data_IF_057641640775
#
_entry.id   IF_057641640775
#
_cell.length_a   1.000
_cell.length_b   1.000
_cell.length_c   1.000
_cell.angle_alpha   90.00
_cell.angle_beta   90.00
_cell.angle_gamma   90.00
#
_symmetry.space_group_name_H-M   'P 1'
#
loop_
_entity.id
_entity.type
_entity.pdbx_description
1 polymer ?
#
# COMPACT_ATOMS: atom_id res chain seq x y z
N UNK A 1 23.95 12.07 21.07
CA UNK A 1 23.66 11.16 20.08
C UNK A 1 23.10 11.10 18.97
N UNK A 2 23.95 11.35 18.41
CA UNK A 2 22.65 11.80 16.44
C UNK A 2 22.40 10.53 15.99
N UNK A 3 21.07 10.40 15.71
CA UNK A 3 20.55 9.51 15.15
C UNK A 3 20.88 9.84 13.41
N UNK A 4 21.29 8.83 12.58
CA UNK A 4 21.60 9.08 11.33
C UNK A 4 20.41 9.47 10.38
N UNK A 5 19.75 9.99 9.89
CA UNK A 5 18.88 10.95 8.73
C UNK A 5 17.99 9.87 8.26
N UNK A 6 18.81 8.46 7.98
CA UNK A 6 17.64 6.88 7.35
C UNK A 6 16.99 7.18 8.84
N UNK A 7 17.49 6.87 10.09
CA UNK A 7 16.57 6.56 11.01
C UNK A 7 15.25 6.89 11.18
N UNK A 8 15.69 8.75 11.41
CA UNK A 8 14.51 9.18 11.44
C UNK A 8 13.58 9.90 10.42
N UNK A 9 13.65 9.00 9.07
CA UNK A 9 12.44 8.73 7.81
C UNK A 9 12.08 7.56 8.39
N UNK A 10 12.72 6.66 8.76
CA UNK A 10 12.03 5.04 9.03
C UNK A 10 11.26 5.15 9.99
N UNK A 11 11.07 6.17 10.82
CA UNK A 11 10.64 6.37 12.02
C UNK A 11 9.33 7.19 11.95
N UNK A 12 9.91 8.21 11.21
CA UNK A 12 8.25 9.05 10.42
C UNK A 12 7.38 8.08 9.54
N UNK A 13 7.95 7.50 8.53
CA UNK A 13 6.69 6.66 8.01
C UNK A 13 6.40 5.61 9.26
N UNK A 14 6.87 4.80 9.65
CA UNK A 14 6.32 3.87 10.94
C UNK A 14 5.16 4.81 11.72
N UNK A 15 5.38 5.85 11.96
CA UNK A 15 4.45 6.83 12.86
C UNK A 15 3.21 7.29 12.34
N UNK A 16 3.43 7.27 10.65
CA UNK A 16 2.17 7.86 9.92
C UNK A 16 1.67 6.68 9.33
N UNK A 17 2.03 5.23 9.50
CA UNK A 17 1.10 3.79 9.07
C UNK A 17 0.96 3.21 10.53
N UNK A 18 0.97 3.26 11.16
CA UNK A 18 0.91 2.81 12.55
C UNK A 18 1.02 0.85 12.95
N UNK A 19 2.23 0.74 11.83
CA UNK A 19 2.66 -0.45 11.68
C UNK A 19 3.63 -0.94 12.81
N UNK A 20 3.36 -1.14 14.12
CA UNK A 20 3.67 -2.03 15.01
C UNK A 20 3.44 -3.28 14.57
N UNK A 21 4.56 -3.53 14.25
CA UNK A 21 4.82 -5.17 13.76
C UNK A 21 5.53 -6.02 15.09
N UNK A 22 4.14 -6.18 16.04
CA UNK A 22 4.71 -6.88 16.94
C UNK A 22 5.66 -8.13 16.96
N UNK A 23 6.95 -8.47 16.87
CA UNK A 23 7.38 -9.84 16.42
C UNK A 23 7.10 -10.60 17.89
N UNK A 24 6.15 -11.62 17.28
CA UNK A 24 5.81 -12.73 18.05
C UNK A 24 6.74 -13.41 17.67
N UNK A 25 8.44 -13.83 18.75
CA UNK A 25 9.38 -15.09 17.75
C UNK A 25 8.16 -16.27 18.59
N UNK A 26 7.31 -16.98 17.93
CA UNK A 26 7.30 -17.94 18.09
C UNK A 26 8.20 -18.79 17.21
N UNK A 27 8.80 -19.96 18.24
CA UNK A 27 9.92 -20.67 17.88
C UNK A 27 9.59 -21.73 16.00
N UNK A 28 10.08 -21.73 15.74
CA UNK A 28 9.76 -21.32 13.84
C UNK A 28 10.98 -22.75 14.17
N UNK A 29 10.25 -24.20 14.50
CA UNK A 29 10.91 -25.09 14.02
C UNK A 29 11.31 -26.51 12.93
N UNK A 30 10.47 -25.63 12.06
CA UNK A 30 10.20 -26.72 10.80
C UNK A 30 10.27 -25.93 9.73
N UNK A 31 10.30 -25.88 8.00
CA UNK A 31 10.38 -25.61 6.98
C UNK A 31 8.74 -25.14 7.02
N UNK A 32 7.59 -25.96 7.69
CA UNK A 32 6.30 -26.05 7.21
C UNK A 32 5.85 -24.67 7.88
N UNK A 33 6.39 -24.70 9.39
CA UNK A 33 5.92 -23.59 10.52
C UNK A 33 6.50 -22.09 10.45
N UNK A 34 7.70 -21.96 9.66
CA UNK A 34 8.34 -21.05 8.53
C UNK A 34 7.32 -20.72 7.77
N UNK A 35 6.81 -21.54 6.70
CA UNK A 35 5.84 -20.97 5.37
C UNK A 35 4.58 -20.31 6.12
N UNK A 36 4.21 -21.34 6.85
CA UNK A 36 2.65 -21.03 7.42
C UNK A 36 2.95 -19.38 8.49
N UNK A 37 3.99 -19.11 8.78
CA UNK A 37 4.14 -18.14 9.95
C UNK A 37 4.48 -16.67 8.77
N UNK A 38 5.55 -16.96 7.27
CA UNK A 38 5.57 -16.26 6.73
C UNK A 38 3.86 -15.74 5.83
N UNK A 39 3.19 -16.52 5.17
CA UNK A 39 2.28 -16.41 4.80
C UNK A 39 1.36 -15.36 5.83
N UNK A 40 0.73 -15.90 6.77
CA UNK A 40 0.46 -15.12 8.01
C UNK A 40 0.84 -13.48 8.20
N UNK A 41 2.35 -13.28 8.32
CA UNK A 41 2.78 -12.14 8.07
C UNK A 41 2.28 -11.37 7.11
N UNK A 42 2.51 -11.65 5.65
CA UNK A 42 2.00 -11.67 4.74
C UNK A 42 0.54 -11.12 4.63
N UNK A 43 -0.26 -12.27 5.01
CA UNK A 43 -1.88 -11.59 5.10
C UNK A 43 -2.04 -10.65 5.93
N UNK A 44 -1.38 -10.48 6.91
CA UNK A 44 -1.81 -9.28 8.16
C UNK A 44 -1.16 -7.43 7.53
N UNK A 45 0.16 -7.85 6.93
CA UNK A 45 0.42 -6.88 6.33
C UNK A 45 -0.49 -6.43 5.11
N UNK A 46 -1.11 -6.90 4.06
CA UNK A 46 -2.03 -7.26 3.15
C UNK A 46 -3.49 -6.51 4.36
N UNK A 47 -3.77 -6.72 4.90
CA UNK A 47 -5.16 -6.60 6.09
C UNK A 47 -4.87 -5.25 6.36
N UNK A 48 -3.79 -4.71 7.21
CA UNK A 48 -3.61 -3.47 7.61
C UNK A 48 -3.48 -2.87 6.20
N UNK A 49 -2.47 -2.69 5.31
CA UNK A 49 -2.50 -1.72 4.21
C UNK A 49 -3.92 -1.24 3.75
N UNK A 50 -4.78 -2.19 3.28
CA UNK A 50 -5.82 -2.25 3.22
C UNK A 50 -6.85 -1.45 4.24
N UNK A 51 -6.82 -1.87 5.45
CA UNK A 51 -7.21 -0.56 6.30
C UNK A 51 -7.08 0.46 6.63
N UNK A 52 -5.64 0.59 6.16
CA UNK A 52 -5.42 2.14 6.11
C UNK A 52 -6.19 2.77 5.10
N UNK A 53 -5.79 2.17 4.18
CA UNK A 53 -6.61 2.78 2.95
C UNK A 53 -8.31 3.09 2.92
N UNK A 54 -8.93 1.95 3.34
CA UNK A 54 -10.37 1.94 3.80
C UNK A 54 -10.18 3.17 4.93
N UNK A 55 -10.09 3.30 5.78
CA UNK A 55 -9.57 4.53 6.95
C UNK A 55 -9.79 6.03 6.10
N UNK A 56 -8.69 5.95 5.21
CA UNK A 56 -8.06 7.18 4.54
C UNK A 56 -9.05 7.59 3.39
N UNK A 57 -9.87 6.17 2.77
CA UNK A 57 -11.19 6.90 1.83
C UNK A 57 -12.36 7.46 2.84
N UNK A 58 -12.53 6.59 3.88
CA UNK A 58 -13.03 7.04 4.76
C UNK A 58 -13.49 8.55 5.01
N UNK A 59 -12.41 8.84 5.46
CA UNK A 59 -11.96 9.95 6.07
C UNK A 59 -11.90 11.32 4.63
N UNK A 60 -11.73 10.87 3.93
CA UNK A 60 -11.94 11.86 2.76
C UNK A 60 -12.87 11.68 2.11
N UNK A 61 -14.00 10.43 1.74
CA UNK A 61 -15.03 10.98 1.45
C UNK A 61 -16.01 11.63 2.45
N UNK A 62 -16.02 11.49 3.80
CA UNK A 62 -16.78 12.30 4.77
C UNK A 62 -16.29 13.84 4.72
N UNK A 63 -14.96 13.92 5.19
CA UNK A 63 -14.71 15.62 4.54
C UNK A 63 -15.02 16.22 3.57
N UNK A 64 -14.92 15.52 2.37
CA UNK A 64 -14.62 15.95 0.83
C UNK A 64 -16.34 16.12 0.96
N UNK A 65 -17.15 15.72 1.61
CA UNK A 65 -18.37 15.30 1.15
C UNK A 65 -18.91 17.17 2.03
N UNK A 66 -18.85 16.88 3.24
CA UNK A 66 -18.75 18.30 3.89
C UNK A 66 -18.19 19.36 3.76
N UNK A 67 -16.82 19.70 2.72
CA UNK A 67 -16.41 20.56 2.28
C UNK A 67 -16.77 20.86 0.77
N UNK A 68 -17.53 20.23 0.07
CA UNK A 68 -18.34 20.21 -0.96
C UNK A 68 -19.46 21.52 -0.78
N UNK A 69 -19.84 20.72 0.28
CA UNK A 69 -21.53 21.50 0.52
C UNK A 69 -21.24 22.76 1.26
N UNK A 70 -20.36 23.32 2.05
CA UNK A 70 -20.02 24.38 2.79
C UNK A 70 -18.66 25.00 2.18
N UNK A 71 -17.89 25.12 1.21
CA UNK A 71 -16.96 25.86 0.57
C UNK A 71 -17.76 25.86 -1.00
N UNK A 72 -16.49 27.23 -1.45
CA UNK A 72 -17.12 27.47 -2.66
C UNK A 72 -16.19 27.59 -3.87
N UNK A 73 -16.20 27.75 -4.95
CA UNK A 73 -15.21 27.67 -6.06
C UNK A 73 -13.80 26.82 -6.39
N UNK A 74 -12.77 26.83 -5.94
CA UNK A 74 -11.70 25.97 -6.06
C UNK A 74 -11.73 25.28 -5.28
N UNK A 75 -12.28 25.69 -3.77
CA UNK A 75 -11.61 24.56 -2.42
C UNK A 75 -12.72 23.75 -2.45
N UNK A 76 -14.81 23.54 -3.11
CA UNK A 76 -15.25 23.15 -3.28
C UNK A 76 -15.24 21.87 -4.35
N UNK A 77 -14.29 22.50 -5.41
CA UNK A 77 -13.87 21.64 -6.58
C UNK A 77 -12.79 20.46 -5.88
N UNK A 78 -12.15 21.04 -5.22
CA UNK A 78 -11.11 20.09 -4.72
C UNK A 78 -11.50 19.47 -3.13
N UNK A 79 -12.91 19.72 -3.02
CA UNK A 79 -13.24 18.58 -2.04
C UNK A 79 -14.54 17.99 -2.80
N UNK A 80 -15.42 18.01 -4.25
CA UNK A 80 -15.43 17.19 -4.80
C UNK A 80 -14.27 16.10 -5.54
N UNK A 81 -13.27 16.51 -6.31
CA UNK A 81 -12.87 15.75 -6.36
C UNK A 81 -11.83 14.89 -5.56
N UNK A 82 -12.14 14.97 -4.15
CA UNK A 82 -11.62 14.44 -3.27
C UNK A 82 -12.22 12.88 -2.95
N UNK A 83 -13.35 13.63 -2.57
CA UNK A 83 -14.46 12.75 -2.39
C UNK A 83 -14.97 11.69 -3.00
N UNK A 84 -14.84 12.11 -4.61
CA UNK A 84 -15.14 11.05 -5.80
C UNK A 84 -13.91 9.86 -6.02
N UNK A 85 -12.63 10.76 -5.76
CA UNK A 85 -11.67 9.82 -5.79
C UNK A 85 -11.91 8.58 -5.17
N UNK A 86 -11.95 8.89 -3.58
CA UNK A 86 -12.12 8.28 -2.69
C UNK A 86 -13.16 7.05 -2.78
N UNK A 87 -14.42 7.70 -3.69
CA UNK A 87 -14.68 6.18 -3.59
C UNK A 87 -14.35 4.77 -4.49
N UNK A 88 -13.65 5.28 -5.54
CA UNK A 88 -12.75 4.09 -5.79
C UNK A 88 -11.60 3.16 -4.79
N UNK A 89 -10.91 3.53 -4.21
CA UNK A 89 -10.25 3.26 -3.23
C UNK A 89 -11.24 2.47 -2.21
N UNK A 90 -12.00 3.65 -1.49
CA UNK A 90 -12.89 2.90 -0.71
C UNK A 90 -13.55 1.06 -1.46
N UNK A 91 -14.25 1.00 -2.89
CA UNK A 91 -14.34 0.16 -3.52
C UNK A 91 -12.93 -0.93 -3.24
N UNK A 92 -11.98 -0.67 -3.71
CA UNK A 92 -10.40 -1.44 -3.94
C UNK A 92 -10.18 -2.13 -2.56
N UNK A 93 -10.44 -1.26 -1.58
CA UNK A 93 -9.88 -1.89 -0.11
C UNK A 93 -10.96 -2.54 0.63
N UNK A 94 -12.47 -2.34 0.04
CA UNK A 94 -13.31 -3.15 0.61
C UNK A 94 -13.66 -4.52 0.08
N UNK A 95 -13.37 -4.81 -0.99
CA UNK A 95 -13.72 -6.00 -1.95
C UNK A 95 -12.38 -6.83 -1.66
N UNK A 96 -11.12 -6.09 -1.42
CA UNK A 96 -9.88 -6.72 -1.00
C UNK A 96 -9.95 -7.47 0.26
N UNK A 97 -10.74 -6.34 1.45
CA UNK A 97 -11.08 -7.28 2.85
C UNK A 97 -11.86 -8.17 2.55
N UNK A 98 -12.75 -7.78 1.98
CA UNK A 98 -13.95 -9.06 2.07
C UNK A 98 -13.37 -10.26 1.25
N UNK A 99 -12.85 -10.64 0.35
CA UNK A 99 -12.06 -11.54 -0.15
C UNK A 99 -10.90 -12.22 0.79
N UNK A 100 -10.17 -11.51 1.58
CA UNK A 100 -9.13 -11.98 2.99
C UNK A 100 -10.13 -12.53 3.65
N UNK A 101 -11.05 -12.12 3.85
CA UNK A 101 -12.20 -12.80 5.55
C UNK A 101 -12.31 -14.83 5.14
N UNK A 102 -12.48 -14.88 3.74
CA UNK A 102 -12.12 -16.40 3.47
C UNK A 102 -11.23 -17.04 2.91
N UNK A 103 -10.03 -16.43 3.27
CA UNK A 103 -8.98 -17.01 3.04
C UNK A 103 -8.06 -17.56 3.98
N UNK A 104 -7.54 -18.56 3.96
CA UNK A 104 -6.85 -19.81 4.92
C UNK A 104 -5.11 -19.87 4.81
N UNK A 105 -4.28 -18.01 4.41
CA UNK A 105 -2.80 -18.07 4.18
C UNK A 105 -2.00 -18.93 4.76
N UNK A 106 -2.51 -19.10 6.29
CA UNK A 106 -1.82 -20.37 7.09
C UNK A 106 -1.72 -21.99 6.09
N UNK A 107 -2.82 -22.20 5.36
CA UNK A 107 -2.04 -23.36 4.77
C UNK A 107 -2.20 -23.73 3.61
N UNK A 108 -1.48 -22.68 2.76
CA UNK A 108 -0.45 -22.10 1.00
C UNK A 108 0.84 -22.71 1.48
N UNK A 109 0.93 -23.44 0.31
CA UNK A 109 1.74 -24.62 -0.52
C UNK A 109 3.10 -23.01 -0.65
N UNK A 110 4.68 -23.35 -0.96
CA UNK A 110 5.15 -22.85 -1.32
C UNK A 110 5.14 -21.89 -2.54
N UNK A 111 4.51 -22.70 -3.31
CA UNK A 111 4.18 -22.52 -4.87
C UNK A 111 2.72 -21.17 -5.24
N UNK A 112 2.35 -21.27 -3.96
CA UNK A 112 1.04 -20.26 -3.79
C UNK A 112 1.32 -19.00 -2.76
N UNK A 113 2.79 -18.79 -2.33
CA UNK A 113 3.12 -18.13 -1.61
C UNK A 113 3.82 -17.40 -2.17
N UNK A 114 4.87 -17.90 -3.31
CA UNK A 114 5.34 -17.32 -3.94
C UNK A 114 4.98 -16.45 -4.73
N UNK A 115 3.96 -16.99 -5.49
CA UNK A 115 2.75 -16.77 -6.57
C UNK A 115 2.54 -15.51 -6.03
N UNK A 116 1.80 -15.12 -5.09
CA UNK A 116 0.82 -14.41 -4.35
C UNK A 116 1.84 -13.24 -3.98
N UNK A 117 3.09 -13.22 -3.01
CA UNK A 117 3.39 -12.77 -2.98
C UNK A 117 4.85 -11.20 -4.21
N UNK A 118 4.59 -12.44 -5.15
CA UNK A 118 5.15 -11.55 -6.46
C UNK A 118 3.87 -10.91 -7.37
N UNK A 119 2.73 -11.08 -6.84
CA UNK A 119 1.55 -10.42 -7.77
C UNK A 119 1.49 -9.26 -7.16
N UNK A 120 1.96 -9.04 -5.78
CA UNK A 120 1.50 -7.85 -4.79
C UNK A 120 2.71 -7.27 -5.41
N UNK A 121 3.62 -7.51 -5.32
CA UNK A 121 4.80 -6.47 -5.60
C UNK A 121 4.60 -6.12 -6.96
N UNK A 122 4.08 -6.67 -7.64
CA UNK A 122 4.04 -6.23 -9.29
C UNK A 122 2.95 -5.31 -9.42
N UNK A 123 1.71 -5.78 -9.03
CA UNK A 123 0.43 -4.67 -8.49
C UNK A 123 0.86 -3.25 -8.07
N UNK A 124 1.56 -3.76 -6.72
CA UNK A 124 2.05 -2.35 -5.85
C UNK A 124 2.81 -1.29 -6.68
N UNK A 125 3.99 -2.11 -7.63
CA UNK A 125 5.03 -1.25 -8.06
C UNK A 125 3.92 -0.51 -9.68
N UNK A 126 3.09 -1.17 -9.93
CA UNK A 126 2.20 -0.82 -11.27
C UNK A 126 1.66 0.44 -10.65
N UNK A 127 0.66 0.42 -9.69
CA UNK A 127 0.00 1.44 -8.76
C UNK A 127 0.90 2.26 -8.61
N UNK A 128 1.97 2.07 -7.75
CA UNK A 128 2.88 3.22 -7.64
C UNK A 128 3.51 4.31 -9.33
N UNK A 129 3.33 3.62 -10.46
CA UNK A 129 3.47 3.93 -11.50
C UNK A 129 2.63 4.51 -11.97
N UNK A 130 1.24 4.46 -11.96
CA UNK A 130 0.00 5.47 -12.11
C UNK A 130 -0.38 6.38 -11.34
N UNK A 131 0.55 6.05 -9.58
CA UNK A 131 0.56 7.73 -8.65
C UNK A 131 1.10 8.88 -9.68
N UNK A 132 2.43 8.36 -10.19
CA UNK A 132 3.32 9.04 -10.36
C UNK A 132 2.73 9.51 -11.75
N UNK A 133 1.65 9.17 -12.52
CA UNK A 133 0.55 9.46 -13.83
C UNK A 133 -0.26 10.67 -13.15
N UNK A 134 -1.36 10.25 -11.94
CA UNK A 134 -2.46 11.26 -11.51
C UNK A 134 -1.11 11.97 -10.71
N UNK A 135 0.01 12.15 -10.39
CA UNK A 135 0.38 13.90 -9.81
C UNK A 135 1.11 14.11 -10.95
N UNK A 136 1.18 13.78 -11.92
CA UNK A 136 1.86 14.66 -12.87
C UNK A 136 0.66 15.54 -14.12
N UNK A 137 -0.32 14.63 -14.04
CA UNK A 137 -1.65 14.94 -14.70
C UNK A 137 -2.41 15.89 -13.54
N UNK A 138 -2.72 16.13 -11.98
CA UNK A 138 -2.79 16.60 -11.23
C UNK A 138 -2.25 18.20 -11.64
N UNK A 139 -0.72 18.22 -11.94
CA UNK A 139 0.30 19.21 -12.38
C UNK A 139 -0.31 19.80 -13.22
N UNK A 140 -0.65 19.24 -14.02
CA UNK A 140 -0.87 19.61 -15.61
C UNK A 140 -2.72 20.48 -15.42
N UNK A 141 -3.01 20.37 -14.68
CA UNK A 141 -4.93 20.38 -14.53
C UNK A 141 -4.80 21.69 -13.23
N UNK A 142 -3.70 21.91 -12.53
CA UNK A 142 -3.48 22.59 -11.75
C UNK A 142 -3.01 24.44 -12.64
N UNK A 143 -2.04 24.10 -13.61
CA UNK A 143 -1.17 24.51 -14.62
C UNK A 143 -2.38 25.11 -15.29
N UNK A 144 -3.57 24.23 -15.94
CA UNK A 144 -4.44 24.83 -17.06
C UNK A 144 -5.30 25.72 -15.96
N UNK A 145 -5.51 25.49 -14.88
CA UNK A 145 -6.09 26.22 -14.16
C UNK A 145 -5.94 27.72 -14.23
N UNK A 146 -4.72 27.81 -13.60
CA UNK A 146 -4.37 29.04 -13.47
C UNK A 146 -4.44 30.03 -14.86
N UNK A 147 -3.77 29.28 -16.14
CA UNK A 147 -3.54 29.99 -17.32
C UNK A 147 -5.16 30.21 -17.97
N UNK A 148 -6.82 29.68 -17.57
CA UNK A 148 -7.63 29.58 -17.82
C UNK A 148 -8.10 30.48 -17.02
N UNK A 149 -7.94 30.87 -15.58
CA UNK A 149 -8.57 31.35 -14.84
C UNK A 149 -9.75 30.41 -14.08
N UNK A 150 -9.75 29.05 -14.08
CA UNK A 150 -10.60 27.75 -13.61
C UNK A 150 -10.35 27.52 -12.31
N UNK A 151 -11.04 28.01 -11.64
CA UNK A 151 -11.21 27.37 -10.06
C UNK A 151 -11.53 26.12 -10.25
N UNK A 152 -12.40 25.68 -11.10
CA UNK A 152 -12.73 23.86 -10.84
C UNK A 152 -11.82 22.91 -11.63
N UNK A 153 -10.54 22.92 -12.18
CA UNK A 153 -9.29 22.89 -12.76
C UNK A 153 -8.06 22.49 -11.81
N UNK A 154 -8.04 23.96 -11.08
CA UNK A 154 -7.03 23.87 -9.73
C UNK A 154 -7.40 23.56 -8.77
N UNK A 155 -9.09 23.45 -8.41
CA UNK A 155 -9.29 22.72 -7.36
C UNK A 155 -9.01 20.70 -7.35
N UNK A 156 -9.40 20.28 -8.60
CA UNK A 156 -9.28 18.92 -9.19
C UNK A 156 -7.48 18.70 -9.00
N UNK A 157 -6.64 19.32 -9.94
CA UNK A 157 -5.51 19.49 -9.95
C UNK A 157 -4.52 19.63 -8.36
N UNK A 158 -5.20 20.17 -7.39
CA UNK A 158 -4.67 20.01 -6.31
C UNK A 158 -5.20 19.01 -5.14
N UNK A 159 -6.58 18.41 -5.85
CA UNK A 159 -6.98 17.06 -5.27
C UNK A 159 -6.42 15.58 -5.58
N UNK A 160 -6.01 15.64 -6.79
CA UNK A 160 -4.58 14.58 -7.27
C UNK A 160 -3.78 14.65 -7.03
N UNK A 161 -2.72 16.27 -6.96
CA UNK A 161 -1.32 16.11 -5.91
C UNK A 161 -1.56 15.43 -4.28
N UNK A 162 -2.26 15.56 -3.87
CA UNK A 162 -2.59 15.13 -2.75
C UNK A 162 -2.93 13.76 -2.56
N UNK A 163 -3.95 13.06 -3.64
CA UNK A 163 -4.08 11.68 -3.84
C UNK A 163 -3.03 11.13 -4.14
N UNK A 164 -2.46 11.48 -5.33
CA UNK A 164 -1.46 10.59 -5.84
C UNK A 164 -0.13 10.81 -4.82
N UNK A 165 0.23 11.99 -4.37
CA UNK A 165 1.31 11.80 -3.25
C UNK A 165 1.29 10.69 -2.20
N UNK A 166 -0.12 10.45 -1.27
CA UNK A 166 -0.51 9.85 -0.20
C UNK A 166 -0.44 8.41 -0.93
N UNK A 167 -0.89 7.95 -2.18
CA UNK A 167 -1.25 6.88 -2.78
C UNK A 167 0.38 6.31 -3.12
N UNK A 168 1.36 6.88 -3.61
CA UNK A 168 2.31 6.73 -4.23
C UNK A 168 3.40 6.58 -2.93
N UNK A 169 3.04 7.07 -1.52
CA UNK A 169 3.86 6.97 -1.03
C UNK A 169 3.64 5.88 0.11
N UNK A 170 2.26 5.36 -0.26
CA UNK A 170 1.50 4.43 0.25
C UNK A 170 1.97 2.67 -0.64
N UNK A 171 1.84 2.95 -1.82
CA UNK A 171 1.77 1.96 -2.25
C UNK A 171 3.71 1.37 -2.36
N UNK A 172 4.44 2.21 -1.96
CA UNK A 172 5.46 2.09 -2.22
C UNK A 172 6.03 1.54 -0.68
N UNK A 173 5.78 2.02 0.28
CA UNK A 173 5.78 1.77 1.75
C UNK A 173 5.08 0.44 1.92
N UNK A 174 4.36 -0.32 1.43
CA UNK A 174 3.77 -1.23 1.40
C UNK A 174 4.50 -2.07 0.79
N UNK A 175 4.83 -1.41 -0.64
CA UNK A 175 5.98 -2.27 -1.86
C UNK A 175 7.60 -3.17 -0.90
N UNK A 176 8.01 -2.15 -0.33
CA UNK A 176 8.83 -2.36 0.30
C UNK A 176 8.81 -3.25 1.29
N UNK A 177 7.83 -3.35 2.74
CA UNK A 177 7.56 -4.38 3.42
C UNK A 177 7.51 -5.77 3.09
N UNK A 178 6.70 -5.80 2.06
CA UNK A 178 6.66 -6.79 1.31
C UNK A 178 7.50 -7.48 0.63
N UNK A 179 8.59 -6.64 -0.11
CA UNK A 179 9.14 -7.67 -0.67
C UNK A 179 10.96 -8.09 0.56
N UNK A 180 10.91 -7.11 1.33
CA UNK A 180 11.42 -7.36 2.57
C UNK A 180 10.79 -8.87 3.22
N UNK A 181 9.77 -9.14 3.16
CA UNK A 181 9.04 -10.36 3.28
C UNK A 181 9.36 -11.55 2.29
N UNK A 182 9.42 -11.61 1.26
CA UNK A 182 9.33 -12.43 0.18
C UNK A 182 11.09 -12.75 0.29
N UNK A 183 11.92 -11.63 -0.05
CA UNK A 183 13.21 -12.20 0.02
C UNK A 183 14.00 -12.73 1.27
N UNK A 184 12.86 -12.84 2.69
CA UNK A 184 13.26 -13.90 3.43
C UNK A 184 12.86 -14.94 3.21
N UNK A 185 11.78 -15.08 2.30
CA UNK A 185 10.98 -16.62 2.01
C UNK A 185 12.38 -17.23 0.98
N UNK A 186 12.90 -16.31 -0.03
CA UNK A 186 13.45 -16.69 -1.15
C UNK A 186 14.67 -16.81 -0.46
N UNK A 187 15.77 -16.20 -0.28
CA UNK A 187 16.90 -16.79 1.15
C UNK A 187 17.16 -18.11 1.68
N UNK A 188 15.87 -18.72 1.75
CA UNK A 188 15.60 -19.79 2.50
C UNK A 188 15.31 -20.87 1.37
N UNK A 189 15.48 -20.46 0.52
CA UNK A 189 15.52 -21.52 -0.85
C UNK A 189 16.84 -21.75 -1.35
N UNK A 190 17.12 -22.98 -1.56
CA UNK A 190 18.73 -23.31 -1.87
C UNK A 190 18.36 -24.14 -3.28
N UNK A 191 18.88 -24.47 -3.98
CA UNK A 191 19.27 -25.46 -5.13
C UNK A 191 19.52 -26.68 -4.47
N UNK A 192 18.86 -28.01 -5.33
CA UNK A 192 18.91 -28.82 -4.81
C UNK A 192 20.87 -29.34 -4.69
N UNK A 193 21.44 -30.05 -4.25
CA UNK A 193 22.71 -30.66 -4.20
C UNK A 193 22.70 -31.03 -5.94
N UNK A 194 21.80 -32.12 -6.30
CA UNK A 194 21.35 -32.99 -7.52
C UNK A 194 21.03 -32.08 -8.53
N UNK A 195 20.81 -30.60 -8.96
CA UNK A 195 20.77 -29.59 -9.95
C UNK A 195 18.79 -29.86 -10.16
N UNK A 196 18.22 -30.36 -9.77
CA UNK A 196 16.93 -30.52 -9.74
C UNK A 196 15.71 -30.30 -8.19
N UNK A 197 15.71 -29.49 -8.59
CA UNK A 197 14.15 -28.79 -7.30
C UNK A 197 15.27 -27.47 -6.70
N UNK A 198 14.49 -27.16 -5.49
CA UNK A 198 14.50 -26.53 -4.68
C UNK A 198 14.03 -26.69 -3.38
N UNK A 199 15.01 -26.65 -2.08
CA UNK A 199 15.25 -27.04 -0.85
C UNK A 199 15.03 -26.13 -0.22
N UNK A 200 14.07 -25.90 1.15
CA UNK A 200 13.97 -25.18 2.21
C UNK A 200 15.18 -25.37 2.95
N UNK A 201 16.23 -24.86 3.57
CA UNK A 201 17.04 -24.47 4.16
C UNK A 201 16.87 -23.89 5.45
N UNK A 202 17.19 -25.05 6.64
CA UNK A 202 16.79 -24.38 7.53
C UNK A 202 18.07 -24.21 9.03
N UNK A 203 18.08 -23.26 9.47
CA UNK A 203 19.66 -23.26 10.24
C UNK A 203 20.06 -24.53 11.62
#
# INVERSE_FOLDING_TARGET
MSHSPSQRAGLVVAILLGLSVSAQAAEITSPESFLAHHNQQSARLNQTAMGILLGWAVLNIGTGTVGHFTTQGETRAFWQANAAWNTVNLAIAGLSLRGQASDTPGSWDLARSLSEGQKMEKLLLFNAGLDVGYIAFGGLLLERGWRTDSARLRGWGKSLLLQGGFLLLFDVTVWLLNSSLNSKLTARLTPAPNGVGLLLTWP
#
